data_IF_666267991284
#
_entry.id   IF_666267991284
#
_cell.length_a   1.000
_cell.length_b   1.000
_cell.length_c   1.000
_cell.angle_alpha   90.00
_cell.angle_beta   90.00
_cell.angle_gamma   90.00
#
_symmetry.space_group_name_H-M   'P 1'
#
loop_
_entity.id
_entity.type
_entity.pdbx_description
1 polymer ?
#
# COMPACT_ATOMS: atom_id res chain seq x y z
N UNK A 1 25.67 -42.98 3.23
CA UNK A 1 25.96 -41.34 2.43
C UNK A 1 24.45 -40.73 2.72
N UNK A 2 24.60 -40.05 3.64
CA UNK A 2 23.30 -39.06 3.42
C UNK A 2 24.31 -37.57 3.54
N UNK A 3 23.41 -36.61 3.36
CA UNK A 3 23.57 -35.00 3.33
C UNK A 3 24.70 -34.09 4.30
N UNK A 4 24.91 -33.12 3.85
CA UNK A 4 25.99 -31.77 4.50
C UNK A 4 24.84 -31.03 5.70
N UNK A 5 24.01 -31.24 5.96
CA UNK A 5 23.33 -30.18 6.82
C UNK A 5 23.66 -30.64 9.05
N UNK A 6 24.57 -31.45 9.31
CA UNK A 6 24.40 -32.05 10.45
C UNK A 6 25.79 -31.21 11.02
N UNK A 7 26.59 -30.74 10.59
CA UNK A 7 27.47 -30.17 10.67
C UNK A 7 27.78 -28.27 11.45
N UNK A 8 26.23 -27.62 11.71
CA UNK A 8 25.97 -26.54 12.43
C UNK A 8 25.31 -26.32 13.81
N UNK A 9 25.60 -27.38 14.36
CA UNK A 9 24.63 -27.55 16.00
C UNK A 9 25.86 -28.65 17.17
N UNK A 10 26.95 -27.71 16.98
CA UNK A 10 27.55 -28.45 18.61
C UNK A 10 28.78 -27.36 18.73
N UNK A 11 28.39 -26.62 19.71
CA UNK A 11 29.31 -26.02 20.15
C UNK A 11 28.63 -25.30 21.36
N UNK A 12 28.71 -25.24 23.05
CA UNK A 12 28.04 -24.80 23.87
C UNK A 12 28.91 -23.81 24.62
N UNK A 13 27.69 -22.35 24.97
CA UNK A 13 27.76 -21.33 25.50
C UNK A 13 29.08 -21.65 26.34
N UNK A 14 30.42 -20.56 25.74
CA UNK A 14 31.37 -20.21 26.47
C UNK A 14 31.25 -18.97 26.67
N UNK A 15 31.38 -18.18 28.41
CA UNK A 15 32.12 -17.23 29.18
C UNK A 15 32.28 -16.10 28.41
N UNK A 16 31.74 -14.76 28.50
CA UNK A 16 31.93 -13.59 28.62
C UNK A 16 33.44 -13.13 29.51
N UNK A 17 34.18 -12.53 28.71
CA UNK A 17 35.17 -12.14 29.65
C UNK A 17 35.05 -10.40 30.23
N UNK A 18 35.15 -10.52 31.58
CA UNK A 18 34.47 -8.93 32.91
C UNK A 18 35.74 -7.99 31.82
N UNK A 19 34.72 -6.56 32.40
CA UNK A 19 34.91 -5.01 31.55
C UNK A 19 36.45 -5.06 32.48
N UNK A 20 36.74 -4.33 31.54
CA UNK A 20 38.20 -2.48 32.35
C UNK A 20 37.84 -1.77 30.57
N UNK A 21 36.93 -1.09 30.58
CA UNK A 21 37.04 -0.05 30.31
C UNK A 21 37.35 0.48 28.69
N UNK A 22 35.88 1.11 28.39
CA UNK A 22 35.69 1.81 27.38
C UNK A 22 35.48 1.60 26.10
N UNK A 23 33.98 1.19 25.55
CA UNK A 23 33.26 1.13 24.56
C UNK A 23 33.82 1.97 23.23
N UNK A 24 33.86 1.81 22.33
CA UNK A 24 33.06 2.20 21.06
C UNK A 24 33.14 0.78 20.09
N UNK A 25 31.94 0.63 19.34
CA UNK A 25 31.82 -0.51 18.84
C UNK A 25 32.11 -0.37 17.54
N UNK A 26 32.51 -0.90 16.65
CA UNK A 26 33.29 -1.34 15.06
C UNK A 26 31.88 -1.62 14.43
N UNK A 27 31.48 -0.92 13.55
CA UNK A 27 30.61 -1.75 12.35
C UNK A 27 31.13 -2.77 11.68
N UNK A 28 30.63 -3.87 11.93
CA UNK A 28 30.73 -5.00 10.68
C UNK A 28 30.41 -4.49 9.25
N UNK A 29 31.40 -4.52 8.56
CA UNK A 29 30.74 -4.28 6.60
C UNK A 29 30.95 -5.85 5.84
N UNK A 30 29.87 -6.15 5.55
CA UNK A 30 29.26 -7.10 5.38
C UNK A 30 29.24 -7.11 3.79
N UNK A 31 30.48 -7.17 3.36
CA UNK A 31 30.45 -7.25 1.63
C UNK A 31 30.44 -8.18 1.12
N UNK A 32 28.84 -8.16 0.72
CA UNK A 32 28.13 -8.81 -0.52
C UNK A 32 27.00 -8.28 -0.99
N UNK A 33 26.19 -7.65 -2.04
CA UNK A 33 25.42 -6.40 -2.30
C UNK A 33 24.39 -7.34 -3.22
N UNK A 34 24.28 -8.37 -3.83
CA UNK A 34 23.61 -9.51 -4.34
C UNK A 34 22.52 -9.88 -3.98
N UNK A 35 22.47 -10.62 -2.63
CA UNK A 35 21.13 -10.89 -1.97
C UNK A 35 20.13 -9.64 -1.62
N UNK A 36 20.53 -8.75 -1.03
CA UNK A 36 19.54 -7.62 -1.16
C UNK A 36 18.58 -6.81 -2.29
N UNK A 37 19.21 -6.59 -3.53
CA UNK A 37 18.52 -6.23 -4.62
C UNK A 37 17.83 -7.19 -5.15
N UNK A 38 17.74 -8.54 -4.79
CA UNK A 38 16.83 -8.96 -5.61
C UNK A 38 15.61 -9.16 -4.27
N UNK A 39 15.99 -9.33 -3.30
CA UNK A 39 14.71 -8.80 -1.98
C UNK A 39 14.10 -7.61 -1.96
N UNK A 40 14.70 -6.59 -2.58
CA UNK A 40 14.34 -5.45 -2.83
C UNK A 40 13.10 -5.36 -3.84
N UNK A 41 13.88 -5.96 -4.88
CA UNK A 41 12.50 -6.00 -6.56
C UNK A 41 11.63 -6.92 -6.00
N UNK A 42 11.82 -8.05 -5.14
CA UNK A 42 11.05 -9.03 -4.46
C UNK A 42 9.64 -8.23 -3.79
N UNK A 43 10.37 -7.28 -2.66
CA UNK A 43 9.55 -6.59 -2.15
C UNK A 43 8.77 -5.53 -2.48
N UNK A 44 9.04 -4.71 -3.49
CA UNK A 44 8.64 -3.89 -4.54
C UNK A 44 7.75 -3.82 -5.60
N UNK A 45 7.37 -5.47 -6.16
CA UNK A 45 6.73 -6.19 -6.69
C UNK A 45 4.92 -5.23 -6.56
N UNK A 46 4.94 -3.80 -6.54
CA UNK A 46 3.67 -3.56 -6.32
C UNK A 46 2.48 -3.75 -7.16
N UNK A 47 1.66 -4.93 -6.75
CA UNK A 47 0.87 -5.49 -6.89
C UNK A 47 -0.30 -4.54 -5.99
N UNK A 48 -1.30 -4.07 -7.18
CA UNK A 48 -2.40 -3.71 -7.23
C UNK A 48 -3.43 -4.86 -6.42
N UNK A 49 -4.62 -4.39 -5.64
CA UNK A 49 -5.84 -4.69 -5.74
C UNK A 49 -6.79 -3.62 -5.72
N UNK A 50 -7.48 -3.95 -6.42
CA UNK A 50 -8.81 -2.89 -6.69
C UNK A 50 -10.11 -3.28 -6.70
N UNK A 51 -11.02 -2.79 -5.85
CA UNK A 51 -12.29 -2.98 -5.83
C UNK A 51 -13.17 -1.61 -5.64
N UNK A 52 -13.84 -1.96 -6.80
CA UNK A 52 -14.74 -0.78 -7.28
C UNK A 52 -16.40 -1.29 -6.63
N UNK A 53 -16.87 0.11 -5.89
CA UNK A 53 -18.18 -0.47 -5.32
C UNK A 53 -19.22 0.51 -6.06
N UNK A 54 -20.41 0.62 -6.57
CA UNK A 54 -21.58 1.41 -7.00
C UNK A 54 -23.06 1.36 -5.54
N UNK A 55 -22.70 2.36 -4.80
CA UNK A 55 -23.63 2.90 -3.71
C UNK A 55 -23.55 1.12 -3.06
N UNK A 56 -22.45 0.97 -2.86
CA UNK A 56 -21.83 0.10 -1.93
C UNK A 56 -21.97 -1.44 -2.21
N UNK A 57 -22.28 -1.82 -3.37
CA UNK A 57 -22.78 -3.02 -4.00
C UNK A 57 -21.35 -3.37 -5.43
N UNK A 58 -19.99 -4.22 -4.64
CA UNK A 58 -18.98 -4.34 -5.24
C UNK A 58 -19.31 -4.99 -6.74
N UNK A 59 -18.95 -4.23 -7.82
CA UNK A 59 -19.17 -4.47 -9.61
C UNK A 59 -17.74 -4.71 -10.31
N UNK A 60 -16.58 -4.08 -9.21
CA UNK A 60 -15.45 -4.50 -10.28
C UNK A 60 -14.19 -4.97 -8.80
N UNK A 61 -13.61 -6.56 -9.15
CA UNK A 61 -12.36 -6.91 -8.31
C UNK A 61 -11.20 -7.16 -9.39
N UNK A 62 -10.26 -6.24 -8.98
CA UNK A 62 -9.11 -6.83 -9.99
C UNK A 62 -7.42 -6.79 -9.45
N UNK A 63 -7.22 -7.49 -9.59
CA UNK A 63 -5.46 -8.13 -9.52
C UNK A 63 -4.46 -7.63 -10.13
N UNK A 64 -3.99 -6.72 -10.17
CA UNK A 64 -3.18 -6.22 -11.03
C UNK A 64 -1.75 -6.46 -10.94
N UNK A 65 -1.28 -7.39 -11.60
CA UNK A 65 0.22 -8.53 -11.20
C UNK A 65 1.04 -7.87 -12.09
N UNK A 66 1.12 -6.50 -13.26
CA UNK A 66 1.66 -6.87 -14.08
C UNK A 66 3.21 -6.28 -13.35
N UNK A 67 4.28 -6.85 -14.09
CA UNK A 67 5.97 -5.90 -14.16
C UNK A 67 6.09 -4.83 -14.15
N UNK A 68 6.08 -3.90 -13.01
CA UNK A 68 6.33 -2.52 -12.69
C UNK A 68 5.78 -1.59 -13.38
N UNK A 69 4.19 -2.26 -12.57
CA UNK A 69 3.51 -0.93 -13.00
C UNK A 69 3.79 0.26 -11.80
N UNK A 70 3.84 1.23 -12.62
CA UNK A 70 4.40 2.36 -11.83
C UNK A 70 3.15 3.17 -10.39
N UNK A 71 2.05 2.60 -11.16
CA UNK A 71 0.43 2.96 -10.57
C UNK A 71 -0.57 2.38 -11.30
N UNK A 72 -1.52 3.40 -10.71
CA UNK A 72 -2.91 2.78 -11.57
C UNK A 72 -3.64 4.00 -12.10
N UNK A 73 -4.93 4.02 -13.68
CA UNK A 73 -5.09 4.78 -13.84
C UNK A 73 -7.07 4.45 -14.15
N UNK A 74 -7.23 5.01 -13.64
CA UNK A 74 -8.99 4.78 -13.98
C UNK A 74 -9.73 5.27 -14.70
N UNK A 75 -9.98 5.17 -15.29
CA UNK A 75 -10.76 5.78 -16.45
C UNK A 75 -12.74 5.08 -16.88
N UNK A 76 -13.30 5.80 -17.49
CA UNK A 76 -14.57 4.94 -18.15
C UNK A 76 -14.89 4.25 -18.72
N UNK A 77 -15.80 3.73 -18.89
CA UNK A 77 -16.35 1.96 -19.58
C UNK A 77 -15.47 2.56 -21.11
N UNK A 78 -14.87 1.44 -21.84
CA UNK A 78 -14.58 1.50 -23.30
C UNK A 78 -13.41 2.41 -23.40
N UNK A 79 -13.15 3.80 -22.42
CA UNK A 79 -11.83 4.08 -22.68
C UNK A 79 -10.18 3.94 -22.10
N UNK A 80 -9.53 3.63 -23.11
CA UNK A 80 -8.19 3.57 -22.36
C UNK A 80 -7.34 4.78 -22.04
N UNK A 81 -6.23 4.61 -21.10
CA UNK A 81 -5.96 5.78 -20.59
C UNK A 81 -4.60 5.94 -21.43
N UNK A 82 -3.90 7.29 -20.91
CA UNK A 82 -2.70 8.13 -21.86
C UNK A 82 -1.56 7.76 -20.99
N UNK A 83 -1.40 6.90 -20.47
CA UNK A 83 -0.19 6.57 -19.31
C UNK A 83 0.69 5.12 -19.44
N UNK A 84 1.02 4.73 -20.58
CA UNK A 84 1.82 3.94 -20.82
C UNK A 84 2.54 3.00 -19.53
N UNK A 85 3.27 3.95 -18.89
CA UNK A 85 3.79 3.11 -17.56
C UNK A 85 2.76 2.95 -16.46
N UNK A 86 1.41 3.25 -16.38
CA UNK A 86 0.39 2.71 -15.56
C UNK A 86 -0.35 1.67 -16.16
N UNK A 87 -0.97 1.24 -14.99
CA UNK A 87 -2.22 -0.04 -15.10
C UNK A 87 -3.63 0.82 -15.56
N UNK A 88 -4.40 0.43 -16.52
CA UNK A 88 -5.63 0.78 -16.49
C UNK A 88 -6.34 -0.01 -15.85
N UNK A 89 -7.47 0.86 -15.17
CA UNK A 89 -8.52 0.47 -14.78
C UNK A 89 -9.88 0.54 -15.12
N UNK A 90 -10.79 0.32 -16.13
CA UNK A 90 -11.87 0.49 -16.56
C UNK A 90 -12.89 0.51 -15.41
N UNK A 91 -13.33 1.31 -15.43
CA UNK A 91 -14.71 1.16 -14.17
C UNK A 91 -16.22 0.33 -15.02
N UNK A 92 -16.67 -0.45 -14.57
CA UNK A 92 -17.67 -1.17 -15.35
C UNK A 92 -18.75 -0.38 -15.89
N UNK A 93 -19.30 -0.78 -16.66
CA UNK A 93 -20.41 0.04 -17.23
C UNK A 93 -21.89 -0.23 -16.07
N UNK A 94 -22.39 1.09 -15.62
CA UNK A 94 -23.57 0.62 -14.88
C UNK A 94 -24.57 0.03 -15.53
N UNK A 95 -25.48 -0.20 -16.49
CA UNK A 95 -26.19 -1.06 -17.33
C UNK A 95 -26.23 -2.37 -16.33
N UNK A 96 -25.16 -2.72 -15.40
CA UNK A 96 -25.35 -4.07 -15.14
C UNK A 96 -26.18 -3.56 -13.38
N UNK A 97 -26.63 -2.70 -13.22
CA UNK A 97 -27.00 -2.18 -12.21
C UNK A 97 -28.98 -2.21 -12.56
N UNK A 98 -29.80 -2.81 -11.40
CA UNK A 98 -30.97 -3.34 -11.43
C UNK A 98 -31.95 -1.69 -11.35
N UNK A 99 -31.40 -0.77 -10.20
CA UNK A 99 -32.21 0.53 -10.82
C UNK A 99 -31.29 1.13 -11.90
N UNK A 100 -32.27 1.65 -12.88
CA UNK A 100 -32.45 2.09 -13.94
C UNK A 100 -31.48 3.90 -13.71
N UNK A 101 -32.11 4.36 -12.51
CA UNK A 101 -32.21 5.76 -12.01
C UNK A 101 -30.85 6.04 -11.61
N UNK A 102 -30.15 5.33 -10.98
CA UNK A 102 -29.06 4.69 -10.22
C UNK A 102 -28.02 4.75 -11.07
N UNK A 103 -28.28 3.43 -12.14
CA UNK A 103 -27.42 3.80 -13.31
C UNK A 103 -27.23 5.00 -13.99
N UNK A 104 -28.25 5.93 -14.62
CA UNK A 104 -28.31 6.74 -15.23
C UNK A 104 -27.08 7.86 -13.95
N UNK A 105 -27.24 8.23 -13.05
CA UNK A 105 -26.96 9.02 -12.67
C UNK A 105 -24.96 9.03 -12.52
N UNK A 106 -24.96 7.20 -12.15
CA UNK A 106 -23.47 6.68 -12.46
C UNK A 106 -22.90 7.02 -13.54
N UNK A 107 -23.65 6.51 -14.69
CA UNK A 107 -23.05 6.98 -16.03
C UNK A 107 -22.67 8.63 -16.16
N UNK A 108 -23.44 9.39 -16.15
CA UNK A 108 -23.43 11.21 -16.43
C UNK A 108 -21.81 11.03 -15.25
N UNK A 109 -21.17 10.52 -13.70
CA UNK A 109 -20.14 10.78 -13.21
C UNK A 109 -19.37 10.59 -13.88
N UNK A 110 -19.07 9.11 -14.67
CA UNK A 110 -18.10 8.17 -15.05
C UNK A 110 -17.82 8.82 -16.76
N UNK A 111 -18.76 9.79 -17.07
CA UNK A 111 -18.65 10.85 -18.27
C UNK A 111 -17.14 11.86 -18.08
N UNK A 112 -17.43 12.14 -16.32
CA UNK A 112 -16.79 13.45 -16.35
C UNK A 112 -15.12 12.73 -15.49
N UNK A 113 -15.35 11.13 -15.30
CA UNK A 113 -14.16 11.01 -15.10
C UNK A 113 -13.06 11.06 -16.37
N UNK A 114 -13.27 11.16 -17.99
CA UNK A 114 -12.24 10.89 -18.78
C UNK A 114 -11.38 12.51 -18.14
N UNK A 115 -10.06 12.19 -18.92
CA UNK A 115 -9.51 11.60 -19.60
C UNK A 115 -9.15 10.49 -18.77
N UNK A 116 -8.89 10.46 -17.07
CA UNK A 116 -8.88 9.59 -16.54
C UNK A 116 -8.51 10.05 -14.67
N UNK A 117 -8.17 9.39 -13.76
CA UNK A 117 -7.66 9.96 -12.72
C UNK A 117 -6.61 9.31 -12.19
N UNK A 118 -5.31 9.63 -12.01
CA UNK A 118 -4.10 9.01 -12.12
C UNK A 118 -4.11 8.78 -10.41
N UNK A 119 -3.56 7.34 -10.37
CA UNK A 119 -2.15 7.05 -9.32
C UNK A 119 -1.23 6.55 -9.34
N UNK A 120 0.13 7.54 -9.20
CA UNK A 120 1.51 7.10 -9.48
C UNK A 120 2.50 6.94 -8.09
N UNK A 121 3.50 6.04 -8.45
CA UNK A 121 4.24 5.77 -7.10
C UNK A 121 5.16 7.06 -7.52
N UNK A 122 6.07 7.95 -7.28
CA UNK A 122 7.23 8.81 -7.12
C UNK A 122 7.77 8.51 -6.09
N UNK A 123 8.55 8.12 -6.55
CA UNK A 123 9.87 7.97 -5.31
C UNK A 123 9.07 7.24 -4.37
N UNK A 124 9.59 7.71 -2.75
CA UNK A 124 8.48 7.07 -1.89
C UNK A 124 7.07 7.61 -1.19
N UNK A 125 6.64 8.07 -2.52
CA UNK A 125 4.94 8.45 -2.56
C UNK A 125 4.29 7.69 -3.23
N UNK A 126 3.22 7.96 -2.74
CA UNK A 126 1.92 7.27 -3.70
C UNK A 126 1.27 8.85 -4.05
N UNK A 127 1.12 9.32 -5.00
CA UNK A 127 0.67 10.52 -5.71
C UNK A 127 -0.33 10.02 -6.37
N UNK A 128 -1.77 11.00 -6.37
CA UNK A 128 -3.37 11.17 -6.94
C UNK A 128 -3.48 12.59 -7.44
N UNK A 129 -3.82 12.31 -8.73
CA UNK A 129 -4.34 13.83 -9.54
C UNK A 129 -5.54 12.73 -10.46
N UNK A 130 -6.60 14.04 -10.60
CA UNK A 130 -7.45 13.96 -11.94
C UNK A 130 -7.38 14.40 -13.10
N UNK A 131 -7.59 13.83 -13.93
CA UNK A 131 -7.12 15.06 -15.40
C UNK A 131 -9.02 15.18 -15.83
N UNK A 132 -9.71 14.48 -15.42
CA UNK A 132 -11.60 14.56 -15.68
C UNK A 132 -11.58 16.33 -15.53
N UNK A 133 -13.42 16.40 -14.88
CA UNK A 133 -14.01 17.36 -14.49
C UNK A 133 -14.66 16.25 -13.27
N UNK A 134 -14.27 14.99 -13.03
CA UNK A 134 -14.98 14.81 -12.02
C UNK A 134 -14.25 15.11 -10.87
N UNK A 135 -14.92 15.45 -9.63
CA UNK A 135 -13.64 15.58 -8.45
C UNK A 135 -13.85 14.32 -7.96
N UNK A 136 -12.84 14.15 -7.27
CA UNK A 136 -12.28 13.05 -6.29
C UNK A 136 -11.66 13.38 -5.28
N UNK A 137 -12.29 12.41 -4.10
CA UNK A 137 -11.66 12.78 -2.87
C UNK A 137 -11.11 11.41 -1.86
N UNK A 138 -10.16 11.69 -1.49
CA UNK A 138 -9.30 10.08 -0.95
C UNK A 138 -9.75 10.27 0.46
N UNK A 139 -9.24 9.29 0.63
CA UNK A 139 -9.34 9.00 2.53
C UNK A 139 -8.34 7.64 2.78
N UNK A 140 -7.68 7.07 3.55
CA UNK A 140 -6.73 6.18 3.87
C UNK A 140 -8.14 4.90 4.74
N UNK A 141 -8.86 5.43 4.93
CA UNK A 141 -9.89 4.47 5.54
C UNK A 141 -11.55 4.66 4.99
N UNK A 142 -12.21 3.45 5.45
CA UNK A 142 -13.67 3.70 4.86
C UNK A 142 -14.62 4.41 5.91
N UNK A 143 -14.27 4.55 7.07
CA UNK A 143 -14.59 4.90 8.49
C UNK A 143 -13.62 6.19 8.43
N UNK A 144 -14.53 7.90 8.34
CA UNK A 144 -14.13 9.15 8.60
C UNK A 144 -13.97 9.20 10.15
N UNK A 145 -12.64 9.47 10.70
CA UNK A 145 -12.29 9.87 12.15
C UNK A 145 -10.67 10.35 12.06
N UNK A 146 -10.98 10.50 14.12
CA UNK A 146 -9.61 11.37 14.16
C UNK A 146 -8.08 10.99 13.56
N UNK A 147 -7.39 11.24 12.75
CA UNK A 147 -6.17 11.77 12.31
C UNK A 147 -5.94 10.30 11.17
N UNK A 148 -7.44 10.03 10.30
CA UNK A 148 -7.42 9.84 9.43
C UNK A 148 -7.09 10.75 8.10
N UNK A 149 -5.89 10.39 7.14
CA UNK A 149 -5.76 11.41 6.66
C UNK A 149 -6.86 11.35 5.14
N UNK A 150 -6.80 12.54 4.96
CA UNK A 150 -7.72 12.19 3.43
C UNK A 150 -7.50 13.48 3.08
N UNK A 151 -8.28 14.23 1.54
CA UNK A 151 -8.03 15.13 0.76
C UNK A 151 -8.59 14.99 -0.61
N UNK A 152 -8.97 16.14 -1.31
CA UNK A 152 -8.95 16.08 -2.80
C UNK A 152 -7.56 15.84 -3.66
N UNK A 153 -8.55 15.82 -4.50
CA UNK A 153 -7.31 14.85 -5.87
C UNK A 153 -7.47 16.51 -6.69
N UNK A 154 -6.20 17.54 -7.22
CA UNK A 154 -6.25 18.50 -8.08
C UNK A 154 -6.08 18.10 -9.27
N UNK A 155 -6.56 18.81 -10.43
CA UNK A 155 -6.84 18.72 -11.79
C UNK A 155 -5.21 19.09 -12.08
N UNK A 156 -4.79 18.14 -12.95
CA UNK A 156 -3.78 17.89 -13.81
C UNK A 156 -2.37 18.53 -12.70
N UNK A 157 -2.60 18.14 -11.52
CA UNK A 157 -1.61 18.51 -10.66
C UNK A 157 -1.90 17.06 -9.53
N UNK A 158 0.05 16.78 -9.62
CA UNK A 158 -0.21 15.80 -8.64
C UNK A 158 0.10 16.05 -7.16
N UNK A 159 -0.65 15.55 -5.91
CA UNK A 159 -0.66 15.35 -4.36
C UNK A 159 0.02 14.22 -3.69
N UNK A 160 0.52 14.37 -3.04
CA UNK A 160 0.23 13.07 -2.14
C UNK A 160 -0.87 12.25 -1.41
N UNK A 161 -0.90 11.01 -1.36
CA UNK A 161 -1.75 10.47 -0.77
C UNK A 161 -1.47 9.55 0.47
N UNK A 162 -0.11 9.06 -0.39
CA UNK A 162 0.40 8.02 0.93
C UNK A 162 2.11 8.55 0.84
N UNK A 163 2.93 8.47 1.88
CA UNK A 163 4.04 8.46 1.87
C UNK A 163 4.98 6.93 2.92
N UNK A 164 5.93 6.28 2.55
CA UNK A 164 6.18 5.23 2.71
C UNK A 164 6.99 5.45 4.34
N UNK A 165 7.48 6.55 4.46
CA UNK A 165 8.23 6.60 5.61
C UNK A 165 7.53 6.97 6.80
N UNK A 166 6.36 7.60 6.43
CA UNK A 166 5.17 7.82 7.40
C UNK A 166 4.43 6.56 7.62
N UNK A 167 4.55 5.62 6.95
CA UNK A 167 4.11 4.13 7.29
C UNK A 167 4.84 3.22 8.39
N UNK A 168 6.22 3.32 7.48
CA UNK A 168 7.35 2.91 8.71
C UNK A 168 7.24 3.72 9.92
N UNK A 169 7.07 4.93 10.01
CA UNK A 169 7.60 4.79 11.36
C UNK A 169 5.64 4.54 12.37
N UNK A 170 4.71 4.19 11.32
CA UNK A 170 3.86 3.56 12.07
C UNK A 170 3.77 2.72 12.55
N UNK A 171 4.40 1.88 11.79
CA UNK A 171 4.29 0.37 11.94
C UNK A 171 5.31 0.24 13.15
N UNK A 172 6.42 0.95 12.78
CA UNK A 172 7.75 0.72 14.19
C UNK A 172 6.65 0.74 15.59
N UNK A 173 5.84 2.42 15.65
CA UNK A 173 4.89 2.36 16.68
C UNK A 173 3.99 1.33 17.04
N UNK A 174 3.70 0.81 15.88
CA UNK A 174 2.44 -0.61 16.20
C UNK A 174 2.94 -1.68 16.80
N UNK A 175 4.64 -2.05 15.80
CA UNK A 175 5.43 -3.37 16.98
C UNK A 175 5.62 -2.28 18.25
N UNK A 176 5.68 -1.69 18.52
CA UNK A 176 6.22 -1.29 20.39
C UNK A 176 4.97 -0.95 20.90
N UNK A 177 3.85 -1.74 20.34
CA UNK A 177 2.55 -1.25 21.41
C UNK A 177 2.45 0.11 21.25
N UNK A 178 2.20 1.22 20.09
CA UNK A 178 2.17 2.51 21.32
C UNK A 178 0.77 2.60 20.01
N UNK A 179 0.72 2.44 18.78
CA UNK A 179 -0.10 2.88 18.02
C UNK A 179 -0.93 2.02 17.50
N UNK A 180 -2.20 2.01 16.61
CA UNK A 180 -2.71 0.91 16.49
C UNK A 180 -1.88 0.58 15.02
N UNK A 181 -2.86 -0.24 14.11
CA UNK A 181 -1.91 -1.10 12.73
C UNK A 181 -1.99 -0.13 11.65
N UNK A 182 -0.90 0.49 10.96
CA UNK A 182 -1.07 1.05 9.78
C UNK A 182 -1.91 1.10 9.13
N UNK A 183 -2.83 1.97 7.98
CA UNK A 183 -3.40 1.78 6.64
C UNK A 183 -2.68 1.39 5.78
N UNK A 184 -3.31 0.78 5.20
CA UNK A 184 -2.56 0.41 3.56
C UNK A 184 -3.15 0.36 2.43
N UNK A 185 -4.74 0.58 2.99
CA UNK A 185 -5.98 0.88 2.35
C UNK A 185 -6.25 2.76 1.49
N UNK A 186 -6.60 3.06 0.65
CA UNK A 186 -7.06 4.21 0.08
C UNK A 186 -8.38 4.15 -0.79
N UNK A 187 -9.10 4.53 -0.07
CA UNK A 187 -10.57 4.71 -0.81
C UNK A 187 -10.52 6.49 -1.04
N UNK A 188 -10.99 6.05 -2.89
CA UNK A 188 -11.28 7.44 -3.88
C UNK A 188 -12.88 7.34 -4.14
N UNK A 189 -13.71 8.62 -3.28
CA UNK A 189 -14.77 8.95 -3.88
C UNK A 189 -15.12 9.83 -5.06
N UNK A 190 -15.61 9.46 -6.18
CA UNK A 190 -15.51 10.13 -7.31
C UNK A 190 -16.89 10.87 -7.43
N UNK A 191 -16.93 12.07 -7.71
CA UNK A 191 -18.18 13.63 -7.96
C UNK A 191 -18.90 13.48 -6.67
N UNK A 192 -18.94 12.73 -5.58
CA UNK A 192 -19.42 13.31 -4.06
C UNK A 192 -18.08 13.99 -3.12
N UNK A 193 -18.50 14.33 -2.38
CA UNK A 193 -17.51 14.49 -1.15
C UNK A 193 -17.26 13.55 -0.42
N UNK A 194 -15.94 13.18 0.21
CA UNK A 194 -15.76 11.98 1.07
C UNK A 194 -14.19 12.82 1.84
N UNK A 195 -13.79 12.70 2.93
CA UNK A 195 -15.07 11.88 3.95
C UNK A 195 -16.27 12.46 3.92
N UNK A 196 -17.34 12.50 4.60
CA UNK A 196 -19.17 12.66 4.91
C UNK A 196 -19.53 12.50 5.94
N UNK A 197 -19.41 13.77 6.97
CA UNK A 197 -20.16 12.98 8.24
C UNK A 197 -21.92 12.61 7.85
N UNK A 198 -22.25 13.38 7.15
CA UNK A 198 -24.02 13.04 6.92
C UNK A 198 -24.26 11.82 6.36
N UNK A 199 -22.96 10.82 5.45
CA UNK A 199 -23.22 9.97 4.54
C UNK A 199 -22.34 8.73 4.13
N UNK A 200 -22.35 7.49 4.97
CA UNK A 200 -21.87 6.62 5.17
C UNK A 200 -21.47 6.00 3.64
N UNK A 201 -20.14 5.62 2.91
CA UNK A 201 -19.42 5.25 2.11
C UNK A 201 -20.38 4.11 0.78
N UNK A 202 -20.87 3.43 1.79
CA UNK A 202 -22.66 2.25 1.39
C UNK A 202 -23.36 3.42 -0.10
N UNK A 203 -23.78 4.53 0.56
CA UNK A 203 -24.93 5.34 -0.24
C UNK A 203 -24.10 5.92 -1.24
N UNK A 204 -22.68 6.01 -1.39
CA UNK A 204 -22.00 7.11 -2.34
C UNK A 204 -21.89 6.08 -3.54
N UNK A 205 -21.95 7.11 -5.00
CA UNK A 205 -22.53 6.61 -6.32
C UNK A 205 -20.98 5.35 -6.57
N UNK A 206 -20.19 5.72 -6.08
CA UNK A 206 -18.55 5.43 -7.16
C UNK A 206 -17.57 5.44 -6.06
N UNK A 207 -17.56 4.21 -5.26
CA UNK A 207 -16.47 4.26 -4.51
C UNK A 207 -15.36 2.97 -4.72
N UNK A 208 -13.87 3.24 -4.77
CA UNK A 208 -13.17 2.65 -5.60
C UNK A 208 -11.89 2.18 -4.07
N UNK A 209 -11.64 1.59 -3.65
CA UNK A 209 -10.43 0.76 -2.93
C UNK A 209 -9.63 0.73 -3.67
N UNK A 210 -8.68 1.17 -3.37
CA UNK A 210 -7.13 0.37 -3.50
C UNK A 210 -6.59 -0.51 -2.74
N UNK A 211 -5.97 -1.01 -2.27
CA UNK A 211 -5.06 -1.91 -1.82
C UNK A 211 -3.89 -2.31 -2.45
N UNK A 212 -2.56 -2.16 -1.88
CA UNK A 212 -0.76 -2.69 -2.70
C UNK A 212 -1.57 -4.15 -1.76
N UNK A 213 -1.59 -5.21 -2.70
CA UNK A 213 -1.40 -6.36 -2.79
C UNK A 213 -0.19 -7.34 -2.40
N UNK A 214 -0.38 -8.44 -1.83
CA UNK A 214 -0.35 -9.24 -0.37
C UNK A 214 1.07 -9.42 0.50
N UNK A 215 1.92 -8.86 -0.05
CA UNK A 215 3.64 -8.78 0.31
C UNK A 215 3.85 -8.39 2.08
N UNK A 216 3.07 -6.40 2.12
CA UNK A 216 2.88 -6.44 2.98
C UNK A 216 1.89 -7.03 3.81
N UNK A 217 1.18 -7.29 3.38
CA UNK A 217 -0.10 -8.07 4.18
C UNK A 217 0.67 -9.32 4.66
N UNK A 218 1.68 -9.84 4.38
CA UNK A 218 2.36 -11.21 4.69
C UNK A 218 3.41 -10.53 5.85
N UNK A 219 3.78 -9.56 5.74
CA UNK A 219 4.34 -8.49 6.95
C UNK A 219 3.78 -8.45 7.92
N UNK A 220 2.51 -7.91 7.93
CA UNK A 220 1.40 -7.48 9.06
C UNK A 220 0.88 -8.74 9.25
N UNK A 221 0.04 -9.43 8.79
CA UNK A 221 -0.14 -10.67 9.26
C UNK A 221 0.60 -11.95 10.51
N UNK A 222 1.65 -11.54 10.55
CA UNK A 222 2.27 -12.29 11.33
C UNK A 222 2.53 -11.82 12.64
N UNK A 223 2.83 -9.80 12.26
CA UNK A 223 2.56 -9.02 12.87
C UNK A 223 1.25 -9.18 14.27
N UNK A 224 0.08 -8.96 13.63
CA UNK A 224 -1.11 -9.25 13.98
C UNK A 224 -1.14 -10.52 14.52
N UNK A 225 -0.82 -11.67 14.75
CA UNK A 225 -0.45 -13.14 15.25
C UNK A 225 0.32 -12.79 15.78
N UNK A 226 0.80 -12.18 16.30
CA UNK A 226 2.02 -11.63 17.15
C UNK A 226 1.35 -11.48 18.59
N UNK A 227 0.67 -10.21 18.25
CA UNK A 227 -0.23 -10.09 19.52
C UNK A 227 -0.95 -10.95 20.44
N UNK A 228 -1.26 -12.02 19.88
CA UNK A 228 -1.53 -13.80 20.64
C UNK A 228 -0.56 -14.87 20.80
N UNK A 229 0.56 -14.79 19.80
CA UNK A 229 1.93 -15.82 20.38
C UNK A 229 3.02 -15.33 19.89
N UNK A 230 4.03 -15.10 20.77
CA UNK A 230 5.75 -15.11 20.57
C UNK A 230 6.49 -16.02 19.07
N UNK A 231 7.10 -14.56 18.51
CA UNK A 231 7.96 -15.20 17.07
C UNK A 231 8.63 -16.01 17.82
N UNK A 232 9.47 -16.83 17.20
CA UNK A 232 11.18 -16.69 17.18
C UNK A 232 11.70 -16.29 16.85
N UNK A 233 12.94 -15.46 17.42
CA UNK A 233 13.53 -14.39 17.44
C UNK A 233 14.65 -14.08 15.87
N UNK A 234 14.63 -15.44 15.20
CA UNK A 234 14.78 -15.05 13.73
C UNK A 234 13.85 -14.21 12.94
N UNK A 235 12.42 -14.41 12.55
CA UNK A 235 11.24 -13.59 12.13
C UNK A 235 11.18 -12.11 12.27
N UNK A 236 11.94 -12.02 13.70
CA UNK A 236 11.78 -10.60 14.16
C UNK A 236 13.11 -9.72 13.50
N UNK A 237 14.23 -10.30 13.31
CA UNK A 237 15.36 -9.90 12.89
C UNK A 237 14.87 -9.80 11.57
N UNK A 238 14.70 -10.83 10.76
CA UNK A 238 14.01 -10.43 9.17
C UNK A 238 13.28 -9.08 8.93
N UNK A 239 12.14 -9.76 9.96
CA UNK A 239 11.42 -7.55 9.98
C UNK A 239 12.16 -6.46 10.15
N UNK A 240 13.16 -6.82 10.95
CA UNK A 240 14.17 -5.50 11.28
C UNK A 240 14.73 -5.21 10.00
N UNK A 241 15.81 -6.12 9.93
CA UNK A 241 16.49 -6.04 8.08
C UNK A 241 15.93 -5.49 7.66
N UNK A 242 14.29 -5.91 6.97
CA UNK A 242 13.87 -5.49 5.55
C UNK A 242 13.39 -3.97 5.80
N UNK A 243 12.91 -3.49 6.95
CA UNK A 243 12.68 -2.26 7.66
C UNK A 243 14.20 -1.41 7.20
N UNK A 244 15.11 -2.29 8.00
CA UNK A 244 16.39 -1.07 7.98
C UNK A 244 16.71 -1.08 6.35
N UNK A 245 16.58 -2.20 5.58
CA UNK A 245 17.34 -2.14 4.68
C UNK A 245 15.99 -0.84 3.77
N UNK A 246 15.27 -1.14 3.64
CA UNK A 246 14.45 0.00 2.97
C UNK A 246 14.74 1.68 3.53
N UNK A 247 14.97 1.57 4.54
CA UNK A 247 15.45 3.11 5.44
C UNK A 247 16.90 3.38 4.91
N UNK A 248 17.58 2.23 4.94
CA UNK A 248 18.94 2.54 3.73
C UNK A 248 19.18 2.98 2.67
N UNK A 249 18.27 2.40 1.68
CA UNK A 249 17.99 2.82 0.54
C UNK A 249 17.80 4.55 0.25
N UNK A 250 16.85 5.00 1.24
CA UNK A 250 16.56 6.01 1.00
C UNK A 250 17.79 7.60 1.37
N UNK A 251 18.61 6.35 1.50
CA UNK A 251 20.29 7.51 1.90
C UNK A 251 21.07 8.09 0.66
N UNK A 252 20.78 7.12 -0.40
CA UNK A 252 21.11 7.33 -1.94
C UNK A 252 20.26 7.94 -3.25
N UNK A 253 19.97 8.56 -2.68
CA UNK A 253 19.24 9.48 -3.96
C UNK A 253 19.22 10.84 -4.18
#
# INVERSE_FOLDING_TARGET
MNSPLEQLITTPFGKFPESSGNNKFSIVTLENPWPYRIWISFFLETAFEVRAFYRGRQVLHKVINKVNPRGLCFVPPGVRGNYLDLADVSLPDPTILNDKRQAEYTLRLLKGVSPGVVLRIEGNQLCGMRTGTCHVYWSQSEIPGDGIRHGNLLKEQFVPIFNLQHFISDLIGYMEGRNGCPNYNWWLCFGEEWPDSNCVWKKKLIMVQVSSCPKVWHMIIPLELKVSHHLSGKEELFLYLAIYCLLLTDSVI
#
